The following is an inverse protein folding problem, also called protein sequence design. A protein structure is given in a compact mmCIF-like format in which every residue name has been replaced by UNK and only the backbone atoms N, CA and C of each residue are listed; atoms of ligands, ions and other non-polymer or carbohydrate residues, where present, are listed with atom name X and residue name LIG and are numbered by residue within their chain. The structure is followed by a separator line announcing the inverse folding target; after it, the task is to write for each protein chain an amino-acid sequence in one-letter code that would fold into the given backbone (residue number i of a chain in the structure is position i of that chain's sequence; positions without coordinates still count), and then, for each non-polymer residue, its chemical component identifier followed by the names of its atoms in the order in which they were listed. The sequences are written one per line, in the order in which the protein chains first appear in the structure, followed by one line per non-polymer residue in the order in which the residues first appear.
data_IF_964608541002
#
_entry.id   IF_964608541002
#
_cell.length_a   1.000
_cell.length_b   1.000
_cell.length_c   1.000
_cell.angle_alpha   90.00
_cell.angle_beta   90.00
_cell.angle_gamma   90.00
#
_symmetry.space_group_name_H-M   'P 1'
#
loop_
_entity.id
_entity.type
_entity.pdbx_description
1 polymer ?
#
# COMPACT_ATOMS: atom_id res chain seq x y z
N UNK A 1 46.13 -18.16 -25.13
CA UNK A 1 46.71 -17.08 -25.40
C UNK A 1 46.63 -16.39 -24.33
N UNK A 2 45.92 -15.95 -22.99
CA UNK A 2 45.95 -15.52 -22.00
C UNK A 2 47.06 -16.01 -20.72
N UNK A 3 47.95 -17.46 -21.21
CA UNK A 3 49.01 -18.01 -20.49
C UNK A 3 50.47 -17.56 -20.77
N UNK A 4 50.31 -17.21 -22.32
CA UNK A 4 51.69 -16.50 -22.95
C UNK A 4 51.72 -15.27 -22.83
N UNK A 5 50.73 -14.44 -22.64
CA UNK A 5 50.73 -13.21 -22.03
C UNK A 5 51.98 -13.23 -20.67
N UNK A 6 51.15 -13.48 -19.79
CA UNK A 6 52.24 -13.78 -18.18
C UNK A 6 53.29 -14.18 -18.66
N UNK A 7 53.54 -15.15 -19.00
CA UNK A 7 55.45 -15.36 -19.27
C UNK A 7 56.16 -14.65 -20.00
N UNK A 8 55.49 -13.18 -20.73
CA UNK A 8 56.16 -12.21 -21.92
C UNK A 8 55.97 -11.24 -20.71
N UNK A 9 55.35 -10.93 -19.74
CA UNK A 9 55.12 -9.92 -18.83
C UNK A 9 56.52 -9.87 -17.98
N UNK A 10 56.67 -11.24 -17.44
CA UNK A 10 57.89 -11.73 -16.44
C UNK A 10 58.96 -11.38 -17.09
N UNK A 11 59.33 -11.53 -18.18
CA UNK A 11 60.62 -10.97 -18.63
C UNK A 11 60.88 -10.18 -18.71
N UNK A 12 60.09 -8.76 -19.55
CA UNK A 12 60.51 -7.17 -20.52
C UNK A 12 60.28 -5.90 -19.14
N UNK A 13 59.95 -6.10 -18.28
CA UNK A 13 59.50 -4.74 -17.10
C UNK A 13 60.53 -4.97 -15.48
N UNK A 14 61.12 -4.22 -15.29
CA UNK A 14 62.04 -4.30 -14.28
C UNK A 14 61.48 -3.77 -12.90
N UNK A 15 60.35 -3.25 -13.24
CA UNK A 15 59.34 -2.51 -12.05
C UNK A 15 57.78 -2.77 -12.06
N UNK A 16 57.04 -3.73 -11.63
CA UNK A 16 55.57 -3.54 -11.69
C UNK A 16 55.21 -2.42 -10.81
N UNK A 17 54.43 -1.77 -11.89
CA UNK A 17 53.78 -0.55 -11.11
C UNK A 17 52.40 -0.64 -10.76
N UNK A 18 52.11 -1.68 -10.30
CA UNK A 18 50.83 -1.88 -9.81
C UNK A 18 51.14 -2.75 -8.69
N UNK A 19 51.52 -1.67 -7.37
CA UNK A 19 51.11 -2.51 -6.13
C UNK A 19 50.25 -3.03 -6.02
N UNK A 20 49.55 -4.04 -6.12
CA UNK A 20 48.40 -5.05 -5.99
C UNK A 20 48.16 -4.92 -4.09
N UNK A 21 47.47 -4.32 -3.54
CA UNK A 21 47.02 -4.22 -2.31
C UNK A 21 46.88 -5.23 -1.68
N UNK A 22 47.81 -6.24 -1.38
CA UNK A 22 48.00 -7.86 -0.42
C UNK A 22 46.39 -7.89 0.52
N UNK A 23 45.15 -7.65 -0.33
CA UNK A 23 44.26 -8.04 0.55
C UNK A 23 43.90 -8.86 0.75
N UNK A 24 44.24 -9.27 2.28
CA UNK A 24 44.38 -10.51 3.45
C UNK A 24 43.26 -11.38 2.83
N UNK A 25 42.68 -12.19 2.31
CA UNK A 25 41.11 -12.98 2.00
C UNK A 25 40.85 -13.39 2.78
N UNK A 26 40.93 -13.83 3.99
CA UNK A 26 40.43 -14.26 5.16
C UNK A 26 39.89 -13.04 6.29
N UNK A 27 40.22 -11.73 5.75
CA UNK A 27 39.71 -10.48 6.13
C UNK A 27 38.27 -10.45 5.92
N UNK A 28 38.40 -10.20 4.09
CA UNK A 28 37.33 -9.75 2.90
C UNK A 28 36.76 -11.18 3.13
N UNK A 29 36.63 -12.66 3.27
CA UNK A 29 35.87 -13.70 3.91
C UNK A 29 35.34 -13.69 4.93
N UNK A 30 35.47 -13.06 5.79
CA UNK A 30 35.00 -12.32 7.47
C UNK A 30 33.93 -11.95 7.31
N UNK A 31 34.46 -10.73 6.57
CA UNK A 31 33.57 -9.28 6.44
C UNK A 31 32.29 -9.74 5.31
N UNK A 32 32.45 -10.49 4.56
CA UNK A 32 31.63 -11.08 3.57
C UNK A 32 30.18 -11.49 4.35
N UNK A 33 31.10 -12.63 5.25
CA UNK A 33 30.11 -13.41 6.08
C UNK A 33 29.41 -12.99 6.91
N UNK A 34 30.16 -11.82 7.91
CA UNK A 34 28.63 -11.07 8.68
C UNK A 34 28.01 -10.69 7.76
N UNK A 35 28.10 -9.86 6.94
CA UNK A 35 27.20 -8.98 5.74
C UNK A 35 26.25 -10.07 5.23
N UNK A 36 26.49 -11.24 4.98
CA UNK A 36 25.50 -12.15 4.36
C UNK A 36 24.47 -12.63 5.24
N UNK A 37 25.02 -12.96 6.87
CA UNK A 37 24.76 -13.24 7.72
C UNK A 37 23.34 -12.05 8.41
N UNK A 38 23.89 -10.68 8.52
CA UNK A 38 23.12 -9.54 8.81
C UNK A 38 22.41 -9.28 7.81
N UNK A 39 21.83 -9.75 6.17
CA UNK A 39 21.38 -9.20 5.01
C UNK A 39 20.55 -10.57 5.13
N UNK A 40 20.57 -11.32 5.11
CA UNK A 40 19.93 -12.24 5.53
C UNK A 40 18.49 -12.34 6.94
N UNK A 41 19.37 -11.70 8.00
CA UNK A 41 18.12 -11.49 9.24
C UNK A 41 17.33 -10.07 8.55
N UNK A 42 18.12 -9.09 8.27
CA UNK A 42 17.42 -8.26 7.58
C UNK A 42 16.17 -8.21 6.74
N UNK A 43 16.80 -9.06 6.01
CA UNK A 43 15.51 -9.38 4.47
C UNK A 43 14.49 -10.20 5.10
N UNK A 44 14.92 -10.98 5.97
CA UNK A 44 13.97 -12.46 6.65
C UNK A 44 13.08 -11.43 7.47
N UNK A 45 13.15 -10.07 8.24
CA UNK A 45 12.21 -9.59 9.07
C UNK A 45 11.56 -8.66 8.21
N UNK A 46 11.98 -7.99 6.78
CA UNK A 46 11.23 -7.03 5.91
C UNK A 46 10.01 -8.16 5.16
N UNK A 47 10.79 -9.24 4.79
CA UNK A 47 9.63 -9.98 4.06
C UNK A 47 8.76 -10.25 4.60
N UNK A 48 8.56 -10.92 6.22
CA UNK A 48 7.43 -11.01 7.37
C UNK A 48 6.74 -9.47 7.50
N UNK A 49 7.37 -8.39 7.47
CA UNK A 49 6.56 -7.30 7.70
C UNK A 49 5.73 -6.99 6.19
N UNK A 50 6.20 -7.11 5.34
CA UNK A 50 5.75 -7.18 3.97
C UNK A 50 4.51 -8.26 3.94
N UNK A 51 4.72 -9.31 4.11
CA UNK A 51 3.40 -10.30 4.00
C UNK A 51 2.40 -10.39 5.15
N UNK A 52 2.68 -9.39 6.34
CA UNK A 52 1.96 -9.15 7.41
C UNK A 52 0.91 -7.75 7.20
N UNK A 53 1.80 -7.19 6.51
CA UNK A 53 0.70 -5.83 5.70
C UNK A 53 0.12 -5.88 4.83
N UNK A 54 0.50 -6.96 3.52
CA UNK A 54 -0.44 -7.64 2.49
C UNK A 54 -1.13 -8.04 3.31
N UNK A 55 -1.25 -8.81 3.93
CA UNK A 55 -1.91 -9.67 4.39
C UNK A 55 -3.27 -9.04 5.19
N UNK A 56 -3.14 -8.06 6.18
CA UNK A 56 -3.94 -7.10 6.99
C UNK A 56 -4.82 -6.06 5.94
N UNK A 57 -4.22 -5.68 4.56
CA UNK A 57 -5.03 -5.03 3.56
C UNK A 57 -5.78 -6.01 2.94
N UNK A 58 -5.40 -7.14 2.58
CA UNK A 58 -6.30 -8.07 2.12
C UNK A 58 -7.65 -8.07 3.04
N UNK A 59 -7.67 -8.07 4.51
CA UNK A 59 -8.72 -8.85 5.31
C UNK A 59 -9.46 -7.34 5.66
N UNK A 60 -8.64 -6.44 5.56
CA UNK A 60 -9.67 -5.00 5.52
C UNK A 60 -10.51 -5.04 4.75
N UNK A 61 -10.23 -5.28 2.89
CA UNK A 61 -11.23 -5.13 2.04
C UNK A 61 -12.08 -6.47 1.76
N UNK A 62 -11.66 -7.35 2.64
CA UNK A 62 -12.67 -8.43 3.07
C UNK A 62 -14.03 -8.01 3.71
N UNK A 63 -13.70 -7.18 4.56
CA UNK A 63 -14.55 -6.69 5.99
C UNK A 63 -14.99 -5.66 5.43
N UNK A 64 -15.14 -5.14 4.73
CA UNK A 64 -15.39 -3.52 3.79
C UNK A 64 -16.56 -4.50 3.16
N UNK A 65 -16.29 -5.24 1.69
CA UNK A 65 -17.33 -5.90 1.48
C UNK A 65 -17.66 -6.63 1.81
N UNK A 66 -17.88 -7.59 3.03
CA UNK A 66 -19.56 -7.90 4.00
C UNK A 66 -19.64 -7.19 4.55
N UNK A 67 -19.01 -5.90 5.21
CA UNK A 67 -20.05 -4.84 6.03
C UNK A 67 -21.27 -4.23 5.08
N UNK A 68 -20.21 -3.82 3.67
CA UNK A 68 -21.40 -3.30 2.66
C UNK A 68 -22.47 -4.10 2.53
N UNK A 69 -21.88 -5.17 1.96
CA UNK A 69 -22.96 -6.14 1.32
C UNK A 69 -24.15 -6.64 2.91
N UNK A 70 -23.58 -6.59 4.00
CA UNK A 70 -24.58 -7.06 4.74
C UNK A 70 -25.62 -5.50 5.06
N UNK A 71 -25.32 -4.20 4.66
CA UNK A 71 -25.66 -3.39 5.06
C UNK A 71 -27.03 -3.40 3.66
N UNK A 72 -26.91 -3.58 2.85
CA UNK A 72 -27.03 -3.96 1.54
C UNK A 72 -28.36 -5.14 1.72
N UNK A 73 -28.12 -5.91 2.14
CA UNK A 73 -29.24 -7.05 2.58
C UNK A 73 -30.29 -6.60 3.65
N UNK A 74 -29.71 -5.51 4.33
CA UNK A 74 -30.73 -5.14 5.51
C UNK A 74 -31.49 -4.16 5.00
N UNK A 75 -31.11 -3.41 3.95
CA UNK A 75 -32.09 -2.68 3.01
C UNK A 75 -33.52 -3.80 2.32
N UNK A 76 -33.07 -4.66 2.65
CA UNK A 76 -34.15 -5.69 1.79
C UNK A 76 -35.33 -5.42 2.65
N UNK A 77 -35.68 -5.48 3.54
CA UNK A 77 -36.62 -5.26 4.74
C UNK A 77 -37.04 -4.40 5.12
N UNK A 78 -36.99 -3.05 4.18
CA UNK A 78 -37.20 -1.88 4.36
C UNK A 78 -38.44 -1.63 3.80
N UNK A 79 -39.85 -1.03 4.83
CA UNK A 79 -40.61 -0.41 3.97
C UNK A 79 -40.87 0.95 3.19
N UNK A 80 -39.85 1.66 3.55
CA UNK A 80 -39.58 2.71 2.27
C UNK A 80 -39.76 2.41 0.74
N UNK A 81 -39.94 3.50 -0.16
CA UNK A 81 -39.96 3.55 -1.58
C UNK A 81 -38.34 3.26 -2.20
N UNK A 82 -39.19 1.94 -3.24
CA UNK A 82 -37.82 1.39 -4.01
C UNK A 82 -36.67 2.31 -4.11
N UNK A 83 -36.93 3.38 -4.52
CA UNK A 83 -35.94 4.98 -5.35
C UNK A 83 -34.97 5.17 -4.17
N UNK A 84 -35.51 5.68 -2.84
CA UNK A 84 -34.78 5.91 -1.75
C UNK A 84 -34.09 4.96 -1.60
N UNK A 85 -34.75 3.13 -1.24
CA UNK A 85 -33.37 2.03 -0.70
C UNK A 85 -31.98 2.16 -2.26
N UNK A 86 -32.82 2.47 -3.35
CA UNK A 86 -31.77 2.12 -4.14
C UNK A 86 -30.95 3.40 -4.10
N UNK A 87 -31.23 4.72 -3.87
CA UNK A 87 -30.45 5.98 -3.67
C UNK A 87 -29.35 5.75 -2.27
N UNK A 88 -29.66 5.14 -1.40
CA UNK A 88 -29.33 4.71 -0.10
C UNK A 88 -28.17 3.22 -0.63
N UNK A 89 -28.59 2.81 -1.25
CA UNK A 89 -27.62 1.34 -1.81
C UNK A 89 -26.29 1.64 -2.31
N UNK A 90 -26.55 2.61 -3.29
CA UNK A 90 -25.69 3.38 -3.92
C UNK A 90 -24.76 4.26 -3.56
N UNK A 91 -25.21 5.20 -2.67
CA UNK A 91 -24.50 6.33 -1.62
C UNK A 91 -23.86 5.43 -1.19
N UNK A 92 -23.55 4.39 -0.32
CA UNK A 92 -23.34 3.53 0.98
C UNK A 92 -21.86 3.01 -0.29
N UNK A 93 -22.46 2.38 -1.14
CA UNK A 93 -20.95 1.19 -1.95
C UNK A 93 -20.50 2.53 -2.65
N UNK A 94 -20.98 3.86 -3.23
CA UNK A 94 -19.72 5.02 -3.21
C UNK A 94 -18.81 5.70 -2.10
N UNK A 95 -19.12 5.52 -0.79
CA UNK A 95 -18.59 5.78 0.00
C UNK A 95 -18.06 4.99 0.56
N UNK A 96 -17.50 3.77 0.44
CA UNK A 96 -16.98 2.63 1.00
C UNK A 96 -16.15 2.69 -0.33
N UNK A 97 -16.02 3.11 -1.62
CA UNK A 97 -14.95 3.21 -2.98
C UNK A 97 -14.15 3.90 -2.23
N UNK A 98 -15.07 4.82 -2.02
CA UNK A 98 -13.87 6.69 -1.32
C UNK A 98 -12.96 6.48 -0.38
N UNK A 99 -13.50 5.38 0.61
CA UNK A 99 -13.04 4.98 1.81
C UNK A 99 -11.30 4.15 1.56
N UNK A 100 -11.86 3.25 0.74
CA UNK A 100 -10.92 1.82 0.12
C UNK A 100 -9.80 3.06 -0.54
N UNK A 101 -10.10 3.56 -1.13
CA UNK A 101 -9.48 4.74 -1.73
C UNK A 101 -7.97 5.74 -1.16
N UNK A 102 -8.88 6.16 -0.03
CA UNK A 102 -8.41 6.83 0.74
C UNK A 102 -7.35 6.27 1.51
N UNK A 103 -7.78 4.86 2.16
CA UNK A 103 -6.92 4.50 2.78
C UNK A 103 -5.56 3.65 2.19
N UNK A 104 -6.02 3.18 1.23
CA UNK A 104 -4.51 3.21 0.17
C UNK A 104 -3.95 4.43 0.10
N UNK A 105 -4.28 5.06 -0.51
CA UNK A 105 -3.60 6.55 -0.49
C UNK A 105 -2.48 6.81 0.86
N UNK A 106 -3.21 6.69 1.88
CA UNK A 106 -2.57 7.17 3.02
C UNK A 106 -1.71 6.03 3.38
N UNK A 107 -1.78 4.66 2.64
CA UNK A 107 -1.31 3.44 3.20
C UNK A 107 0.54 3.67 1.80
N UNK A 108 0.19 4.26 1.03
CA UNK A 108 1.02 4.47 0.09
C UNK A 108 2.17 5.51 0.40
N UNK A 109 1.61 6.62 1.61
CA UNK A 109 2.49 7.70 1.91
C UNK A 109 2.01 9.06 0.93
N UNK A 110 1.26 8.88 0.30
CA UNK A 110 0.95 9.91 -1.07
C UNK A 110 0.17 10.97 -0.29
N UNK A 111 0.19 12.41 0.10
CA UNK A 111 -1.04 12.93 0.74
C UNK A 111 -1.73 13.95 -0.01
N UNK A 112 -1.53 13.51 -1.81
CA UNK A 112 -2.45 14.28 -2.67
C UNK A 112 -3.27 13.89 -3.53
N UNK A 113 -4.76 14.11 -3.04
CA UNK A 113 -5.66 13.50 -3.72
C UNK A 113 -5.78 14.65 -5.02
N UNK A 114 -5.18 15.08 -5.45
CA UNK A 114 -5.09 15.40 -6.77
C UNK A 114 -4.59 14.94 -8.15
N UNK A 115 -3.77 13.85 -7.73
CA UNK A 115 -3.34 12.20 -8.35
C UNK A 115 -3.90 11.03 -7.58
N UNK A 116 -5.45 10.90 -7.35
CA UNK A 116 -5.64 9.80 -7.07
C UNK A 116 -5.09 8.13 -7.86
N UNK A 117 -4.69 7.59 -7.74
CA UNK A 117 -4.01 5.91 -8.96
C UNK A 117 -5.17 5.36 -8.95
N UNK A 118 -6.09 5.08 -8.27
CA UNK A 118 -7.54 4.66 -7.94
C UNK A 118 -8.53 4.95 -8.53
N UNK A 119 -9.08 4.27 -9.13
CA UNK A 119 -10.63 4.28 -9.92
C UNK A 119 -11.76 4.30 -8.92
N UNK A 120 -12.09 5.74 -8.73
CA UNK A 120 -13.21 5.37 -7.42
C UNK A 120 -14.18 5.83 -8.23
N UNK A 121 -15.55 4.85 -8.04
CA UNK A 121 -16.95 5.26 -8.21
C UNK A 121 -17.43 6.72 -8.30
N UNK A 122 -18.21 6.81 -9.34
CA UNK A 122 -18.44 8.31 -9.16
C UNK A 122 -19.14 8.74 -8.13
N UNK A 123 -18.68 9.95 -7.83
CA UNK A 123 -18.57 10.72 -6.41
C UNK A 123 -19.33 12.02 -6.84
N UNK A 124 -20.11 12.08 -7.64
CA UNK A 124 -21.36 13.08 -8.57
C UNK A 124 -22.68 12.84 -7.31
N UNK A 125 -22.96 12.20 -6.90
CA UNK A 125 -23.60 12.42 -5.71
C UNK A 125 -23.93 12.43 -4.29
N UNK A 126 -21.92 12.55 -4.21
CA UNK A 126 -21.77 13.33 -2.70
C UNK A 126 -22.10 14.65 -2.83
N UNK A 127 -22.24 15.53 -1.69
CA UNK A 127 -21.98 16.76 -1.82
C UNK A 127 -20.86 17.09 -2.01
N UNK A 128 -20.64 18.03 -3.22
CA UNK A 128 -19.76 18.48 -4.01
C UNK A 128 -18.85 19.67 -2.72
N UNK A 129 -18.95 20.26 -2.03
CA UNK A 129 -18.46 20.76 -0.84
C UNK A 129 -17.68 19.56 0.21
N UNK A 130 -18.54 18.91 0.75
CA UNK A 130 -18.28 17.97 1.46
C UNK A 130 -16.50 17.10 0.84
N UNK A 131 -16.88 17.31 -0.57
CA UNK A 131 -15.65 16.33 -1.55
C UNK A 131 -14.24 17.37 -1.68
N UNK A 132 -14.89 18.54 -2.01
CA UNK A 132 -13.92 19.36 -1.95
C UNK A 132 -13.06 19.63 -0.73
N UNK A 133 -13.91 19.62 0.07
CA UNK A 133 -12.98 20.06 2.15
C UNK A 133 -12.00 19.13 2.36
N UNK A 134 -12.36 17.55 1.58
CA UNK A 134 -11.84 16.52 2.22
C UNK A 134 -9.90 16.59 1.87
N UNK A 135 -9.26 17.75 0.64
CA UNK A 135 -8.23 17.21 0.68
C UNK A 135 -7.28 18.59 2.02
N UNK A 136 -8.45 19.17 2.56
CA UNK A 136 -7.43 19.93 3.47
C UNK A 136 -7.97 19.09 4.77
N UNK A 137 -8.26 18.39 4.67
CA UNK A 137 -8.36 17.64 6.49
C UNK A 137 -7.16 16.69 6.54
N UNK A 138 -7.02 16.57 8.24
CA UNK A 138 -6.00 15.75 8.62
C UNK A 138 -6.57 14.14 8.45
N UNK A 139 -6.41 13.30 8.61
CA UNK A 139 -7.04 11.46 8.61
C UNK A 139 -7.95 10.99 7.84
N UNK A 140 -7.95 11.53 6.27
CA UNK A 140 -8.63 11.49 5.22
C UNK A 140 -10.05 10.25 5.46
N UNK A 141 -9.21 9.24 5.78
CA UNK A 141 -10.24 7.82 5.82
C UNK A 141 -11.00 7.81 6.94
N UNK A 142 -10.40 8.70 8.32
CA UNK A 142 -11.31 8.35 9.34
C UNK A 142 -12.72 9.27 9.14
N UNK A 143 -12.28 10.81 8.35
CA UNK A 143 -13.71 11.63 8.17
C UNK A 143 -15.01 10.44 7.09
N UNK A 144 -14.50 9.82 6.35
CA UNK A 144 -14.90 8.90 5.00
C UNK A 144 -15.91 7.87 6.08
N UNK A 145 -14.92 6.99 6.94
CA UNK A 145 -15.49 6.07 8.01
C UNK A 145 -16.54 6.80 8.53
N UNK A 146 -16.67 8.23 9.24
CA UNK A 146 -17.62 8.82 10.42
C UNK A 146 -18.90 9.26 9.12
N UNK A 147 -18.61 9.64 7.91
CA UNK A 147 -19.77 10.17 7.03
C UNK A 147 -20.22 8.51 6.39
N UNK A 148 -19.92 7.57 6.55
CA UNK A 148 -20.28 6.27 6.52
C UNK A 148 -21.39 5.64 7.64
N UNK A 149 -21.10 6.10 8.61
CA UNK A 149 -21.56 5.56 10.02
C UNK A 149 -22.92 6.67 10.44
N UNK A 150 -22.77 8.33 9.41
CA UNK A 150 -23.70 9.08 9.79
C UNK A 150 -24.86 8.82 8.99
N UNK A 151 -24.75 8.41 7.88
CA UNK A 151 -25.48 7.67 7.38
C UNK A 151 -26.27 6.58 7.31
N UNK A 152 -25.53 5.25 8.33
CA UNK A 152 -26.04 4.48 8.63
C UNK A 152 -26.99 4.67 9.55
N UNK A 153 -26.56 5.72 10.71
CA UNK A 153 -27.75 5.88 11.53
C UNK A 153 -28.77 6.62 11.40
N UNK A 154 -28.80 7.67 10.44
CA UNK A 154 -29.68 8.58 9.60
C UNK A 154 -30.57 7.49 8.87
N UNK A 155 -30.33 6.68 8.46
CA UNK A 155 -31.37 5.81 7.98
C UNK A 155 -31.59 4.34 8.24
N UNK A 156 -31.26 4.29 9.80
CA UNK A 156 -31.66 3.00 11.00
C UNK A 156 -32.96 2.61 10.51
N UNK A 157 -34.11 3.70 10.46
CA UNK A 157 -35.24 3.52 10.52
C UNK A 157 -36.08 3.36 9.49
N UNK A 158 -35.30 3.58 7.94
CA UNK A 158 -35.87 3.90 6.60
C UNK A 158 -35.26 2.90 5.58
N UNK A 159 -34.17 2.14 6.12
CA UNK A 159 -33.36 0.57 5.72
C UNK A 159 -32.86 1.25 4.44
#
# INVERSE_FOLDING_TARGET
ITTLRIVLDEFVLPEPMFKTISLNGGVYSSLTSVVGVLLSFRTSQAYNRFWEGAGLVYELFGDLSVSAGNLVAFCHYSEESREKVESFKQLLVRLVSLLSAMMLTELEGRDTLNHLPYEMLDLSSLEPSLVKSLPTKSHKAEVVFQWIKGVIVENIKTG
#
